data_IF_087568260130
#
_entry.id   IF_087568260130
#
_cell.length_a   1.000
_cell.length_b   1.000
_cell.length_c   1.000
_cell.angle_alpha   90.00
_cell.angle_beta   90.00
_cell.angle_gamma   90.00
#
_symmetry.space_group_name_H-M   'P 1'
#
loop_
_entity.id
_entity.type
_entity.pdbx_description
1 polymer ?
#
# COMPACT_ATOMS: atom_id res chain seq x y z
N UNK A 1 -5.40 -17.01 -10.30
CA UNK A 1 -6.89 -17.00 -9.51
C UNK A 1 -6.99 -18.55 -10.14
N UNK A 2 -7.98 -19.43 -9.77
CA UNK A 2 -8.38 -20.65 -9.72
C UNK A 2 -10.14 -20.36 -9.47
N UNK A 3 -10.78 -21.33 -10.08
CA UNK A 3 -11.99 -21.47 -10.18
C UNK A 3 -12.44 -20.90 -8.62
N UNK A 4 -11.90 -21.47 -7.51
CA UNK A 4 -12.91 -21.67 -6.35
C UNK A 4 -12.59 -19.84 -5.75
N UNK A 5 -11.63 -19.08 -6.19
CA UNK A 5 -11.30 -17.97 -5.95
C UNK A 5 -11.92 -17.23 -6.28
N UNK A 6 -12.43 -17.30 -7.81
CA UNK A 6 -13.08 -16.35 -8.52
C UNK A 6 -14.50 -17.03 -7.96
N UNK A 7 -15.28 -18.01 -7.70
CA UNK A 7 -16.55 -18.09 -6.86
C UNK A 7 -16.32 -17.52 -5.72
N UNK A 8 -15.49 -17.64 -4.96
CA UNK A 8 -15.17 -16.92 -3.51
C UNK A 8 -16.14 -15.56 -3.46
N UNK A 9 -14.95 -14.99 -4.14
CA UNK A 9 -14.78 -13.40 -4.76
C UNK A 9 -16.10 -13.10 -5.26
N UNK A 10 -16.66 -13.65 -6.52
CA UNK A 10 -18.14 -13.17 -6.74
C UNK A 10 -19.14 -13.25 -5.63
N UNK A 11 -19.23 -13.78 -4.42
CA UNK A 11 -19.76 -14.34 -3.33
C UNK A 11 -19.44 -13.13 -2.48
N UNK A 12 -18.27 -12.53 -2.01
CA UNK A 12 -17.94 -11.39 -1.29
C UNK A 12 -18.33 -10.39 -2.26
N UNK A 13 -18.48 -9.88 -3.09
CA UNK A 13 -19.07 -8.97 -4.21
C UNK A 13 -20.29 -8.87 -3.68
N UNK A 14 -21.21 -10.02 -4.19
CA UNK A 14 -22.59 -10.16 -4.55
C UNK A 14 -23.18 -9.08 -2.85
N UNK A 15 -22.39 -9.90 -1.66
CA UNK A 15 -22.77 -9.52 -0.41
C UNK A 15 -22.52 -8.07 -0.59
N UNK A 16 -21.27 -7.33 -0.46
CA UNK A 16 -21.07 -6.02 -0.36
C UNK A 16 -22.32 -5.33 -1.45
N UNK A 17 -22.18 -5.75 -2.29
CA UNK A 17 -23.59 -4.89 -2.90
C UNK A 17 -24.48 -4.75 -2.55
N UNK A 18 -25.68 -6.33 -1.70
CA UNK A 18 -26.77 -5.71 -0.99
C UNK A 18 -26.39 -5.64 0.24
N UNK A 19 -24.95 -5.30 0.58
CA UNK A 19 -24.64 -4.80 2.11
C UNK A 19 -25.29 -5.38 3.04
N UNK A 20 -25.00 -6.60 2.98
CA UNK A 20 -24.94 -7.92 3.74
C UNK A 20 -23.76 -8.11 4.81
N UNK A 21 -23.60 -7.18 5.24
CA UNK A 21 -21.88 -7.19 6.27
C UNK A 21 -21.42 -8.52 7.02
N UNK A 22 -22.41 -9.21 7.46
CA UNK A 22 -22.35 -10.20 7.84
C UNK A 22 -22.15 -11.27 7.54
N UNK A 23 -22.12 -11.72 5.90
CA UNK A 23 -22.18 -12.21 5.25
C UNK A 23 -20.68 -12.14 4.42
N UNK A 24 -20.83 -10.49 3.98
CA UNK A 24 -19.27 -10.27 3.89
C UNK A 24 -17.85 -10.51 4.70
N UNK A 25 -18.29 -10.57 5.82
CA UNK A 25 -16.83 -10.54 7.10
C UNK A 25 -17.12 -12.39 6.92
N UNK A 26 -17.90 -12.79 6.82
CA UNK A 26 -17.88 -14.42 7.05
C UNK A 26 -17.00 -14.80 5.51
N UNK A 27 -17.59 -14.64 5.02
CA UNK A 27 -17.17 -14.70 3.78
C UNK A 27 -15.38 -14.29 3.08
N UNK A 28 -15.28 -13.00 3.92
CA UNK A 28 -13.45 -12.54 3.30
C UNK A 28 -13.08 -13.47 4.81
N UNK A 29 -13.18 -13.39 6.25
CA UNK A 29 -12.34 -14.51 7.27
C UNK A 29 -12.34 -15.89 6.49
N UNK A 30 -13.33 -16.57 5.74
CA UNK A 30 -13.32 -17.80 5.37
C UNK A 30 -12.21 -17.73 4.11
N UNK A 31 -12.01 -16.73 3.19
CA UNK A 31 -11.29 -16.50 2.54
C UNK A 31 -9.97 -16.57 2.57
N UNK A 32 -9.38 -15.76 3.67
CA UNK A 32 -7.92 -15.77 3.80
C UNK A 32 -7.72 -17.18 4.51
N UNK A 33 -8.72 -17.63 5.72
CA UNK A 33 -8.20 -19.23 5.97
C UNK A 33 -8.27 -20.53 4.32
N UNK A 34 -9.00 -20.07 3.36
CA UNK A 34 -8.57 -20.92 2.28
C UNK A 34 -8.34 -20.58 1.20
N UNK A 35 -7.51 -19.62 0.92
CA UNK A 35 -7.04 -19.03 -0.30
C UNK A 35 -5.64 -18.37 0.41
N UNK A 36 -4.77 -18.53 1.93
CA UNK A 36 -4.01 -17.76 2.12
C UNK A 36 -2.99 -17.21 1.37
N UNK A 37 -2.91 -17.72 -0.01
CA UNK A 37 -2.14 -17.11 -1.12
C UNK A 37 -2.73 -15.55 -1.76
N UNK A 38 -4.20 -15.74 -1.61
CA UNK A 38 -4.71 -14.57 -2.43
C UNK A 38 -4.66 -13.33 -1.80
N UNK A 39 -3.37 -12.34 -2.39
CA UNK A 39 -3.20 -10.81 -2.28
C UNK A 39 -4.58 -10.05 -2.53
N UNK A 40 -5.53 -10.34 -2.97
CA UNK A 40 -6.78 -9.37 -3.33
C UNK A 40 -7.50 -9.78 -1.96
N UNK A 41 -7.95 -11.13 -1.53
CA UNK A 41 -8.72 -11.41 -0.76
C UNK A 41 -8.13 -10.41 0.54
N UNK A 42 -7.22 -10.41 0.78
CA UNK A 42 -6.58 -10.12 1.82
C UNK A 42 -6.49 -8.21 1.88
N UNK A 43 -6.01 -7.57 0.81
CA UNK A 43 -6.72 -6.41 0.52
C UNK A 43 -8.15 -6.15 0.84
N UNK A 44 -9.37 -6.72 -0.20
CA UNK A 44 -10.00 -6.66 -0.24
C UNK A 44 -10.87 -6.56 1.41
N UNK A 45 -10.35 -7.40 2.38
CA UNK A 45 -10.85 -7.42 3.67
C UNK A 45 -10.09 -6.34 5.06
N UNK A 46 -8.94 -6.16 4.04
CA UNK A 46 -8.43 -4.83 4.76
C UNK A 46 -9.44 -3.52 4.47
N UNK A 47 -9.70 -3.20 3.58
CA UNK A 47 -10.61 -2.15 2.85
C UNK A 47 -11.69 -2.34 3.33
N UNK A 48 -12.67 -3.58 3.13
CA UNK A 48 -13.77 -3.20 4.13
C UNK A 48 -13.71 -3.01 5.74
N UNK A 49 -12.98 -3.41 6.18
CA UNK A 49 -13.36 -3.49 7.66
C UNK A 49 -12.50 -1.99 8.04
N UNK A 50 -11.73 -1.41 7.27
CA UNK A 50 -10.79 0.28 7.03
C UNK A 50 -11.98 0.97 7.14
N UNK A 51 -12.61 0.80 5.37
CA UNK A 51 -13.14 1.82 4.76
C UNK A 51 -14.81 1.81 4.88
N UNK A 52 -15.23 0.32 4.80
CA UNK A 52 -16.69 0.38 5.07
C UNK A 52 -17.57 0.57 6.28
N UNK A 53 -16.67 -0.80 7.02
CA UNK A 53 -17.27 -0.95 8.74
C UNK A 53 -16.12 0.08 9.66
N UNK A 54 -15.31 0.76 9.65
CA UNK A 54 -14.51 1.72 10.04
C UNK A 54 -14.22 0.66 11.32
N UNK A 55 -14.02 -0.67 11.41
CA UNK A 55 -13.71 -1.24 12.78
C UNK A 55 -11.92 -1.65 12.81
N UNK A 56 -12.05 -0.30 13.07
CA UNK A 56 -10.13 -0.54 13.51
C UNK A 56 -9.35 -1.15 14.00
N UNK A 57 -10.44 -1.57 14.90
CA UNK A 57 -9.25 -2.83 16.41
C UNK A 57 -9.07 -4.50 14.87
N UNK A 58 -10.51 -4.84 14.15
CA UNK A 58 -10.33 -5.68 13.41
C UNK A 58 -9.29 -5.43 12.17
N UNK A 59 -9.13 -4.65 11.38
CA UNK A 59 -8.64 -3.83 10.66
C UNK A 59 -7.32 -3.66 11.14
N UNK A 60 -7.18 -3.62 12.08
CA UNK A 60 -5.87 -3.24 12.93
C UNK A 60 -4.93 -4.46 12.60
N UNK A 61 -5.29 -5.55 13.42
CA UNK A 61 -5.27 -7.08 14.03
C UNK A 61 -5.15 -7.80 12.41
N UNK A 62 -5.60 -7.46 11.51
CA UNK A 62 -5.65 -7.78 9.82
C UNK A 62 -4.18 -7.82 9.45
N UNK A 63 -4.36 -5.88 9.16
CA UNK A 63 -2.99 -5.32 8.65
C UNK A 63 -1.85 -5.77 9.26
N UNK A 64 -1.56 -6.24 10.94
CA UNK A 64 -0.20 -7.15 11.37
C UNK A 64 -0.13 -7.96 10.46
N UNK A 65 -1.36 -8.98 11.03
CA UNK A 65 -1.05 -10.26 9.73
C UNK A 65 -0.55 -9.93 8.49
N UNK A 66 -1.31 -9.08 7.73
CA UNK A 66 -1.02 -8.92 6.17
C UNK A 66 0.43 -8.52 6.03
N UNK A 67 1.23 -7.90 6.90
CA UNK A 67 2.67 -6.96 7.23
C UNK A 67 3.32 -8.31 7.46
N UNK A 68 2.80 -9.12 8.42
CA UNK A 68 3.84 -10.27 8.44
C UNK A 68 3.94 -11.49 7.36
N UNK A 69 2.47 -11.31 6.89
CA UNK A 69 2.81 -12.61 5.69
C UNK A 69 3.33 -11.96 4.30
N UNK A 70 3.01 -10.72 4.05
CA UNK A 70 4.24 -9.73 2.81
C UNK A 70 5.68 -10.46 3.40
N UNK A 71 6.00 -9.96 4.67
CA UNK A 71 7.63 -10.27 4.79
C UNK A 71 7.98 -11.46 4.77
N UNK A 72 6.90 -12.53 4.95
CA UNK A 72 6.96 -13.83 4.69
C UNK A 72 7.36 -14.51 3.43
N UNK A 73 6.77 -13.95 2.39
CA UNK A 73 6.12 -14.13 0.88
C UNK A 73 7.55 -13.25 0.41
N UNK A 74 8.18 -12.31 0.72
CA UNK A 74 9.32 -11.65 -0.14
C UNK A 74 8.82 -11.50 -1.40
N UNK A 75 8.08 -11.08 -1.58
CA UNK A 75 7.55 -10.89 -3.36
C UNK A 75 7.04 -9.04 -2.92
N UNK A 76 7.30 -8.80 -4.66
CA UNK A 76 6.82 -7.55 -4.76
C UNK A 76 5.60 -6.91 -4.56
N UNK A 77 4.39 -7.99 -4.61
CA UNK A 77 2.97 -7.58 -5.01
C UNK A 77 2.53 -7.71 -3.42
N UNK A 78 3.14 -8.58 -2.58
CA UNK A 78 2.70 -8.44 -1.34
C UNK A 78 3.39 -6.80 -0.31
N UNK A 79 4.65 -7.23 -0.75
CA UNK A 79 5.60 -5.80 0.07
C UNK A 79 4.69 -5.27 -0.57
N UNK A 80 4.64 -4.66 -1.45
CA UNK A 80 4.16 -2.82 -2.19
C UNK A 80 2.55 -2.99 -1.48
N UNK A 81 1.37 -3.99 -1.41
CA UNK A 81 0.58 -3.89 -1.06
C UNK A 81 -0.02 -3.49 0.49
N UNK A 82 1.29 -4.30 1.10
CA UNK A 82 1.11 -3.79 2.79
C UNK A 82 1.79 -3.11 2.91
N UNK A 83 2.81 -1.87 1.95
CA UNK A 83 3.19 -1.20 2.35
C UNK A 83 2.16 -0.13 2.14
N UNK A 84 1.25 0.29 1.36
CA UNK A 84 0.21 0.74 0.70
C UNK A 84 -0.38 0.93 1.79
N UNK A 85 -1.72 -0.36 2.38
CA UNK A 85 -2.55 -0.56 3.01
C UNK A 85 -1.57 -0.04 4.33
N UNK A 86 -0.89 0.17 4.95
CA UNK A 86 -0.50 1.13 6.11
C UNK A 86 -0.20 2.85 5.99
N UNK A 87 0.03 3.22 4.35
CA UNK A 87 1.07 4.36 4.56
C UNK A 87 -0.36 4.88 3.60
N UNK A 88 -1.35 4.97 2.84
CA UNK A 88 -2.07 5.54 1.92
C UNK A 88 -2.78 6.96 2.14
N UNK A 89 -2.48 7.77 1.89
CA UNK A 89 -2.65 8.96 2.50
C UNK A 89 -4.15 9.39 2.03
N UNK A 90 -5.05 8.44 1.87
CA UNK A 90 -6.40 8.58 1.70
C UNK A 90 -6.97 8.47 3.23
N UNK A 91 -6.23 7.31 3.93
CA UNK A 91 -6.97 7.00 5.19
C UNK A 91 -6.73 7.85 6.29
N UNK A 92 -7.75 7.77 7.61
CA UNK A 92 -7.15 8.41 8.29
C UNK A 92 -6.91 7.12 9.36
N UNK A 93 -5.42 7.07 9.54
CA UNK A 93 -4.59 6.46 10.83
C UNK A 93 -5.00 7.03 11.87
N UNK A 94 -5.13 8.30 12.11
CA UNK A 94 -4.92 8.44 13.49
C UNK A 94 -5.52 7.87 14.87
N UNK A 95 -6.48 6.44 14.50
CA UNK A 95 -6.86 5.76 15.63
C UNK A 95 -5.84 4.74 15.93
N UNK A 96 -4.60 4.12 14.91
CA UNK A 96 -4.01 3.25 15.44
C UNK A 96 -2.49 3.78 16.16
N UNK A 97 -2.29 2.72 16.63
CA UNK A 97 -0.66 2.86 16.89
C UNK A 97 0.66 3.22 16.31
N UNK A 98 0.55 4.91 16.15
CA UNK A 98 1.32 5.07 15.31
C UNK A 98 3.37 4.44 15.04
N UNK A 99 3.52 4.40 16.53
CA UNK A 99 4.77 3.38 16.80
C UNK A 99 4.50 2.26 16.18
N UNK A 100 4.00 1.40 16.44
CA UNK A 100 3.65 0.12 15.92
C UNK A 100 3.55 0.26 14.24
N UNK A 101 2.91 1.47 13.95
CA UNK A 101 2.85 1.04 12.44
C UNK A 101 4.19 1.90 11.80
N UNK A 102 4.36 2.69 12.11
CA UNK A 102 5.57 3.32 11.57
C UNK A 102 6.87 2.11 11.99
N UNK A 103 6.85 1.27 12.89
CA UNK A 103 7.72 0.14 12.70
C UNK A 103 7.91 -1.31 11.76
N UNK A 104 6.50 -0.88 11.35
CA UNK A 104 6.36 -2.28 10.25
C UNK A 104 6.48 -1.84 8.92
N UNK A 105 6.12 -0.18 9.09
CA UNK A 105 6.88 0.22 7.55
C UNK A 105 7.82 0.55 7.33
N UNK A 106 9.10 0.19 8.18
CA UNK A 106 10.49 0.51 8.56
C UNK A 106 10.97 -0.79 7.66
N UNK A 107 10.45 -2.03 8.84
CA UNK A 107 10.74 -3.52 8.48
C UNK A 107 10.76 -3.67 7.06
N UNK A 108 9.57 -3.75 6.32
CA UNK A 108 8.58 -3.29 4.99
C UNK A 108 9.75 -3.09 4.11
N UNK A 109 9.83 -1.58 4.26
CA UNK A 109 10.97 -0.64 3.66
C UNK A 109 12.80 -1.66 3.67
N UNK A 110 13.21 -2.26 4.66
CA UNK A 110 14.23 -2.74 4.37
C UNK A 110 13.91 -4.46 3.72
N UNK A 111 12.72 -4.75 3.08
CA UNK A 111 12.52 -6.15 2.19
C UNK A 111 12.64 -5.03 0.96
N UNK A 112 11.62 -4.00 0.74
CA UNK A 112 11.51 -3.59 -0.67
C UNK A 112 12.91 -2.90 -0.92
N UNK A 113 13.98 -2.66 0.08
CA UNK A 113 14.70 -2.26 -0.41
C UNK A 113 16.15 -3.09 -1.15
N UNK A 114 15.86 -4.31 -0.56
CA UNK A 114 17.03 -5.56 -0.87
C UNK A 114 16.30 -5.95 -2.49
N UNK A 115 14.50 -6.50 -2.46
CA UNK A 115 13.69 -6.68 -3.91
C UNK A 115 14.68 -5.63 -5.03
N UNK A 116 14.26 -4.22 -4.70
CA UNK A 116 13.77 -3.20 -5.69
C UNK A 116 15.62 -3.32 -6.12
N UNK A 117 16.16 -3.45 -5.93
CA UNK A 117 17.85 -3.76 -6.49
C UNK A 117 17.96 -4.73 -7.83
N UNK A 118 16.66 -5.69 -7.26
CA UNK A 118 16.94 -6.60 -8.27
C UNK A 118 15.97 -6.27 -9.42
N UNK A 119 15.11 -5.39 -9.51
CA UNK A 119 14.00 -5.14 -10.30
C UNK A 119 14.52 -4.64 -11.40
N UNK A 120 12.89 -4.25 -12.11
CA UNK A 120 12.91 -3.79 -13.46
C UNK A 120 12.84 -1.69 -13.25
N UNK A 121 12.92 -1.15 -13.95
CA UNK A 121 13.11 0.51 -13.71
C UNK A 121 11.65 0.70 -13.65
N UNK A 122 10.92 -0.09 -14.09
CA UNK A 122 8.81 0.02 -13.26
C UNK A 122 8.68 -0.20 -12.37
N UNK A 123 8.96 -1.63 -11.78
CA UNK A 123 9.22 -2.22 -10.81
C UNK A 123 9.50 -0.81 -9.21
N UNK A 124 10.72 -0.54 -9.81
CA UNK A 124 11.66 0.03 -9.01
C UNK A 124 10.82 1.43 -8.61
N UNK A 125 10.67 1.99 -10.16
CA UNK A 125 9.87 3.54 -9.31
C UNK A 125 8.15 3.19 -8.39
N UNK A 126 7.22 1.95 -8.61
CA UNK A 126 6.73 1.73 -7.45
C UNK A 126 6.78 1.44 -6.01
N UNK A 127 8.41 0.73 -6.13
CA UNK A 127 9.10 0.71 -4.98
C UNK A 127 9.31 2.08 -4.43
N UNK A 128 9.95 3.24 -4.65
CA UNK A 128 10.46 4.47 -4.61
C UNK A 128 9.05 5.30 -4.15
N UNK A 129 8.04 4.95 -4.74
CA UNK A 129 6.71 5.70 -4.73
C UNK A 129 6.08 4.95 -3.21
N UNK A 130 6.07 4.06 -3.48
CA UNK A 130 5.68 3.69 -1.90
C UNK A 130 6.66 3.69 -0.85
N UNK A 131 8.18 3.88 -0.75
CA UNK A 131 8.77 3.73 0.41
C UNK A 131 8.42 5.59 0.62
N UNK A 132 8.29 6.33 -0.22
CA UNK A 132 8.05 7.54 -0.32
C UNK A 132 6.95 7.96 1.03
N UNK A 133 5.96 7.21 0.57
CA UNK A 133 4.36 7.94 1.61
C UNK A 133 4.92 7.38 2.57
N UNK A 134 6.04 6.63 3.25
CA UNK A 134 6.04 6.24 4.16
C UNK A 134 7.41 7.12 5.07
N UNK A 135 8.36 7.41 4.19
CA UNK A 135 9.46 8.17 4.80
C UNK A 135 8.96 9.58 5.11
N UNK A 136 7.49 10.03 4.47
CA UNK A 136 7.09 11.29 4.63
C UNK A 136 6.04 11.36 5.59
N UNK A 137 5.85 10.65 5.88
CA UNK A 137 4.55 10.36 7.32
C UNK A 137 5.89 9.88 8.53
N UNK A 138 6.71 9.10 8.21
CA UNK A 138 7.86 8.88 9.45
C UNK A 138 8.79 10.35 9.62
N UNK A 139 8.58 11.50 9.22
CA UNK A 139 9.30 12.79 9.19
C UNK A 139 10.34 12.92 8.31
N UNK A 140 10.97 12.23 7.58
CA UNK A 140 12.04 12.60 6.50
C UNK A 140 11.76 13.02 5.43
N UNK A 141 11.65 13.78 5.42
CA UNK A 141 10.95 14.85 4.21
C UNK A 141 12.18 14.64 3.13
N UNK A 142 12.94 14.82 3.21
CA UNK A 142 14.05 14.50 2.27
C UNK A 142 14.37 13.67 2.15
N UNK A 143 14.34 12.02 2.29
CA UNK A 143 14.19 10.83 1.82
C UNK A 143 13.38 10.79 1.09
N UNK A 144 12.05 11.20 1.69
CA UNK A 144 10.70 11.23 0.51
C UNK A 144 10.74 11.68 -0.25
N UNK A 145 11.26 13.07 -0.58
CA UNK A 145 11.82 14.04 -2.03
C UNK A 145 12.42 13.48 -3.25
N UNK A 146 13.62 12.71 -2.74
CA UNK A 146 14.87 11.73 -3.16
C UNK A 146 14.01 10.87 -3.85
N UNK A 147 13.17 9.94 -2.85
CA UNK A 147 12.60 8.64 -3.62
C UNK A 147 11.76 8.96 -4.89
N UNK A 148 10.80 10.19 -4.62
CA UNK A 148 9.36 10.36 -5.71
C UNK A 148 10.65 10.39 -6.63
N UNK A 149 11.86 11.62 -6.84
CA UNK A 149 12.43 12.00 -7.44
C UNK A 149 13.28 11.17 -8.80
N UNK A 150 13.75 9.94 -7.88
CA UNK A 150 14.60 9.00 -8.13
C UNK A 150 13.03 8.03 -9.20
N UNK A 151 12.03 7.61 -8.55
CA UNK A 151 10.51 7.60 -9.17
C UNK A 151 10.36 8.28 -10.59
N UNK A 152 10.10 9.44 -11.04
CA UNK A 152 10.09 10.08 -11.84
C UNK A 152 10.60 10.26 -13.18
N UNK A 153 12.39 10.03 -12.66
CA UNK A 153 13.72 9.99 -12.99
C UNK A 153 13.59 8.55 -14.05
N UNK A 154 12.99 7.33 -13.36
CA UNK A 154 12.76 6.56 -13.69
C UNK A 154 11.61 5.80 -15.09
N UNK A 155 10.46 6.77 -14.61
CA UNK A 155 9.08 6.53 -15.43
C UNK A 155 9.85 7.36 -16.70
N UNK A 156 10.09 8.54 -16.75
CA UNK A 156 10.87 9.22 -17.79
C UNK A 156 11.52 8.48 -18.83
N UNK A 157 12.29 7.63 -18.14
CA UNK A 157 13.37 6.71 -19.04
C UNK A 157 12.68 5.45 -19.17
N UNK A 158 11.46 5.14 -19.51
CA UNK A 158 10.86 4.34 -19.58
C UNK A 158 10.05 4.28 -21.38
N UNK A 159 10.09 3.65 -21.83
CA UNK A 159 9.44 3.64 -23.25
C UNK A 159 7.88 2.80 -23.29
N UNK A 160 7.27 3.81 -22.36
CA UNK A 160 5.76 3.51 -22.00
C UNK A 160 4.84 4.06 -22.97
N UNK A 161 3.58 3.31 -23.20
CA UNK A 161 2.84 4.35 -23.71
C UNK A 161 2.56 5.62 -23.21
N UNK A 162 1.98 6.72 -24.12
CA UNK A 162 2.20 7.80 -23.36
C UNK A 162 0.87 8.16 -22.35
N UNK A 163 -0.15 7.30 -23.01
CA UNK A 163 -1.67 7.40 -22.41
C UNK A 163 -1.51 6.50 -20.59
N UNK A 164 -0.56 5.80 -20.49
CA UNK A 164 0.04 5.75 -19.39
C UNK A 164 0.75 6.08 -18.20
N UNK A 165 2.20 6.47 -19.08
CA UNK A 165 3.02 7.34 -18.53
C UNK A 165 2.76 8.75 -18.27
N UNK A 166 2.23 9.21 -18.65
CA UNK A 166 1.53 10.71 -18.20
C UNK A 166 0.78 11.01 -17.27
N UNK A 167 -0.15 9.89 -17.14
CA UNK A 167 -1.02 9.83 -15.71
C UNK A 167 0.09 9.66 -14.51
N UNK A 168 0.55 8.79 -14.44
CA UNK A 168 2.02 8.45 -13.73
C UNK A 168 2.74 9.29 -13.18
N UNK A 169 3.45 10.09 -14.14
CA UNK A 169 3.94 11.05 -14.01
C UNK A 169 3.83 12.42 -13.36
N UNK A 170 1.96 12.57 -13.87
CA UNK A 170 1.77 13.38 -13.16
C UNK A 170 1.52 13.65 -11.75
N UNK A 171 1.05 12.11 -11.41
CA UNK A 171 0.80 12.12 -10.02
C UNK A 171 1.71 12.21 -9.25
N UNK A 172 3.02 11.86 -9.56
CA UNK A 172 4.34 11.51 -8.92
C UNK A 172 4.66 13.18 -8.85
N UNK A 173 4.64 14.09 -10.05
CA UNK A 173 4.78 15.47 -9.86
C UNK A 173 4.17 16.25 -9.09
N UNK A 174 2.93 15.78 -8.91
CA UNK A 174 1.87 16.72 -7.84
C UNK A 174 2.69 16.25 -6.61
N UNK A 175 2.90 14.88 -6.14
CA UNK A 175 3.67 14.66 -5.03
C UNK A 175 4.76 15.21 -4.25
N UNK A 176 5.64 15.60 -5.41
CA UNK A 176 6.88 16.11 -5.23
C UNK A 176 6.64 17.37 -5.09
N UNK A 177 5.77 18.16 -5.82
CA UNK A 177 5.54 19.66 -5.08
C UNK A 177 5.24 19.55 -3.96
N UNK A 178 4.03 19.15 -3.29
CA UNK A 178 3.31 18.74 -1.95
C UNK A 178 4.77 18.19 -1.10
N UNK A 179 5.50 17.60 -1.47
CA UNK A 179 6.34 16.87 -0.31
C UNK A 179 7.34 18.45 -0.29
N UNK A 180 7.84 18.85 -1.06
CA UNK A 180 8.92 19.86 -1.11
C UNK A 180 8.14 21.36 -0.32
N UNK A 181 7.09 21.29 -0.67
CA UNK A 181 6.30 22.71 -0.02
C UNK A 181 6.29 22.16 1.53
N UNK A 182 6.22 21.18 2.30
CA UNK A 182 6.27 20.11 3.22
C UNK A 182 7.82 20.40 4.09
N UNK A 183 8.73 20.35 3.41
CA UNK A 183 10.08 20.80 3.85
C UNK A 183 10.26 21.99 3.87
N UNK A 184 9.71 23.26 2.67
CA UNK A 184 10.24 24.29 3.08
C UNK A 184 9.57 24.95 4.14
N UNK A 185 8.53 24.60 4.68
CA UNK A 185 7.57 25.42 5.60
C UNK A 185 8.31 24.45 7.29
N UNK A 186 8.59 23.24 7.09
CA UNK A 186 9.57 22.70 8.75
C UNK A 186 10.87 23.87 8.36
N UNK A 187 11.20 23.85 7.43
CA UNK A 187 12.38 25.04 7.42
C UNK A 187 12.69 26.02 7.95
N UNK A 188 11.07 26.57 7.84
CA UNK A 188 10.80 28.03 7.99
C UNK A 188 10.81 28.13 9.58
N UNK A 189 10.01 27.00 10.08
CA UNK A 189 10.08 27.10 11.52
C UNK A 189 11.06 26.40 12.57
N UNK A 190 12.56 26.02 11.90
CA UNK A 190 13.25 25.36 12.38
C UNK A 190 14.38 26.61 12.88
#
# INVERSE_FOLDING_TARGET
MDAAEQSLIGRIWAAIEAKDWKTTISALEDGVSVTPESLYVFELYADTLLDELQNMEAGWLLLRKFVRLAIEKDSKDWLLAAMNQLFDSSRDYSRFPSGERLSMGKELSWHILTLCQQEDAHSRAEYYEAMAHFFHEFGNNDLAVDLVQMAVTLLEGLSLKEEVQQPLLAQLLKRLAEYKCHKAVRAALL
#
